data_IF_372184835875
#
_entry.id   IF_372184835875
#
_cell.length_a   1.000
_cell.length_b   1.000
_cell.length_c   1.000
_cell.angle_alpha   90.00
_cell.angle_beta   90.00
_cell.angle_gamma   90.00
#
_symmetry.space_group_name_H-M   'P 1'
#
loop_
_entity.id
_entity.type
_entity.pdbx_description
1 polymer ?
#
# COMPACT_ATOMS: atom_id res chain seq x y z
N UNK A 1 -15.92 16.95 29.82
CA UNK A 1 -16.81 17.08 29.06
C UNK A 1 -16.25 17.55 27.88
N UNK A 2 -15.51 17.02 26.43
CA UNK A 2 -16.26 15.92 25.91
C UNK A 2 -15.61 14.90 25.58
N UNK A 3 -16.00 13.81 25.72
CA UNK A 3 -15.30 12.37 25.10
C UNK A 3 -15.08 12.73 23.46
N UNK A 4 -13.48 12.67 23.34
CA UNK A 4 -13.50 12.86 21.61
C UNK A 4 -13.27 11.58 21.40
N UNK A 5 -14.19 10.96 20.94
CA UNK A 5 -14.15 9.59 20.34
C UNK A 5 -13.13 9.64 19.30
N UNK A 6 -12.30 8.20 19.42
CA UNK A 6 -11.06 8.55 18.46
C UNK A 6 -11.50 7.79 17.30
N UNK A 7 -11.90 8.86 16.28
CA UNK A 7 -11.93 8.08 14.97
C UNK A 7 -11.62 6.99 14.79
N UNK A 8 -12.19 6.08 13.63
CA UNK A 8 -11.34 4.81 14.11
C UNK A 8 -10.16 5.42 12.86
N UNK A 9 -8.91 4.84 13.29
CA UNK A 9 -7.38 4.62 12.72
C UNK A 9 -7.55 4.58 11.16
N UNK A 10 -8.64 3.98 10.85
CA UNK A 10 -8.48 3.79 9.50
C UNK A 10 -10.28 3.50 8.87
N UNK A 11 -10.83 4.34 8.24
CA UNK A 11 -11.87 4.50 7.28
C UNK A 11 -11.70 3.18 6.15
N UNK A 12 -13.14 2.74 5.81
CA UNK A 12 -12.87 1.40 4.66
C UNK A 12 -14.76 1.69 4.32
N UNK A 13 -15.16 1.76 2.83
CA UNK A 13 -16.19 1.96 2.24
C UNK A 13 -16.31 0.78 1.30
N UNK A 14 -16.85 0.45 0.98
CA UNK A 14 -17.27 -0.82 -0.16
C UNK A 14 -17.81 0.39 -0.93
N UNK A 15 -17.65 0.28 -2.24
CA UNK A 15 -18.96 1.07 -3.00
C UNK A 15 -19.04 0.36 -4.24
N UNK A 16 -20.39 -0.57 -4.39
CA UNK A 16 -20.64 -1.85 -5.16
C UNK A 16 -19.66 -3.07 -5.06
N UNK A 17 -19.90 -3.92 -5.65
CA UNK A 17 -19.38 -5.23 -5.44
C UNK A 17 -17.50 -5.27 -5.58
N UNK A 18 -16.89 -4.44 -6.19
CA UNK A 18 -15.15 -4.29 -6.57
C UNK A 18 -14.97 -2.98 -6.51
N UNK A 19 -15.15 -2.44 -5.86
CA UNK A 19 -14.46 -1.60 -5.26
C UNK A 19 -14.34 -1.32 -3.61
N UNK A 20 -12.93 -1.02 -2.81
CA UNK A 20 -13.17 -0.65 -1.62
C UNK A 20 -12.26 0.61 -1.92
N UNK A 21 -12.50 1.39 -0.80
CA UNK A 21 -11.83 2.97 -0.51
C UNK A 21 -11.84 3.02 1.16
N UNK A 22 -10.04 3.07 1.05
CA UNK A 22 -9.57 3.13 2.02
C UNK A 22 -8.92 4.16 2.88
N UNK A 23 -9.47 5.04 4.01
CA UNK A 23 -8.68 6.52 3.98
C UNK A 23 -8.12 6.57 5.82
N UNK A 24 -7.22 7.01 5.64
CA UNK A 24 -6.61 7.19 7.10
C UNK A 24 -5.72 8.63 7.17
N UNK A 25 -5.72 9.17 8.37
CA UNK A 25 -4.99 10.56 8.34
C UNK A 25 -3.87 9.76 9.49
N UNK A 26 -2.41 10.36 8.60
CA UNK A 26 -1.16 10.45 9.45
C UNK A 26 -0.80 12.11 10.33
N UNK A 27 -0.25 12.13 11.16
CA UNK A 27 0.41 12.72 11.50
C UNK A 27 1.45 13.24 10.78
N UNK A 28 1.85 13.34 10.03
CA UNK A 28 3.13 13.49 9.28
C UNK A 28 3.12 14.39 7.87
N UNK A 29 3.88 15.08 7.34
CA UNK A 29 4.26 15.71 6.35
C UNK A 29 3.65 14.84 4.74
N UNK A 30 3.07 14.44 3.92
CA UNK A 30 3.17 13.78 2.68
C UNK A 30 4.47 13.10 2.01
N UNK A 31 5.28 13.54 2.31
CA UNK A 31 6.38 13.29 1.90
C UNK A 31 6.84 12.04 2.49
N UNK A 32 6.95 12.14 4.05
CA UNK A 32 7.38 10.70 4.70
C UNK A 32 5.85 9.70 4.67
N UNK A 33 4.95 10.14 4.41
CA UNK A 33 4.12 8.91 3.92
C UNK A 33 4.58 8.39 2.42
N UNK A 34 4.49 9.47 1.60
CA UNK A 34 4.59 8.66 0.18
C UNK A 34 6.08 7.67 0.42
N UNK A 35 7.29 8.35 1.13
CA UNK A 35 8.24 7.64 1.75
C UNK A 35 8.23 6.31 1.96
N UNK A 36 7.48 6.04 2.98
CA UNK A 36 7.04 5.19 3.64
C UNK A 36 6.11 3.67 2.94
N UNK A 37 5.44 4.11 1.86
CA UNK A 37 5.36 3.56 0.68
C UNK A 37 6.37 2.94 -0.88
N UNK A 38 7.18 3.45 -0.44
CA UNK A 38 7.63 4.13 -1.68
C UNK A 38 9.44 3.50 -1.55
N UNK A 39 10.14 3.83 -0.31
CA UNK A 39 11.52 3.23 -0.21
C UNK A 39 11.25 2.02 0.34
N UNK A 40 12.25 1.22 -0.34
CA UNK A 40 12.21 -0.10 0.39
C UNK A 40 12.74 -0.39 2.18
N UNK A 41 13.39 0.50 2.35
CA UNK A 41 14.11 0.49 3.98
C UNK A 41 12.99 0.80 4.73
N UNK A 42 12.23 1.25 4.30
CA UNK A 42 10.56 1.95 5.04
C UNK A 42 9.88 1.56 4.72
N UNK A 43 9.24 0.67 3.62
CA UNK A 43 8.37 -0.93 3.46
C UNK A 43 8.25 -1.67 4.63
N UNK A 44 9.46 -1.99 4.99
CA UNK A 44 10.46 -2.91 5.67
C UNK A 44 9.62 -3.18 7.12
N UNK A 45 9.54 -1.61 7.44
CA UNK A 45 9.27 -1.44 9.14
C UNK A 45 7.72 -1.71 9.48
N UNK A 46 6.82 -1.78 8.25
CA UNK A 46 5.81 -1.61 8.55
C UNK A 46 4.82 -2.43 7.35
N UNK A 47 4.97 -2.67 6.42
CA UNK A 47 4.19 -4.07 5.61
C UNK A 47 5.00 -5.21 6.39
N UNK A 48 3.58 -6.03 6.46
CA UNK A 48 3.20 -7.50 6.88
C UNK A 48 3.98 -7.67 8.19
N UNK A 49 3.92 -6.29 8.89
CA UNK A 49 4.46 -6.93 10.43
C UNK A 49 3.72 -7.59 11.45
N UNK A 50 3.34 -8.87 10.81
CA UNK A 50 2.70 -9.93 11.87
C UNK A 50 3.60 -10.77 12.76
N UNK A 51 3.32 -10.95 13.90
CA UNK A 51 3.96 -11.35 14.77
C UNK A 51 4.67 -12.87 14.40
N UNK A 52 6.18 -12.51 14.41
CA UNK A 52 6.61 -13.76 13.63
C UNK A 52 7.11 -14.00 12.12
N UNK A 53 6.26 -12.52 11.36
CA UNK A 53 7.08 -12.45 10.31
C UNK A 53 8.07 -11.32 10.07
N UNK A 54 8.83 -11.76 9.04
CA UNK A 54 9.93 -10.32 8.38
C UNK A 54 9.32 -10.62 7.15
N UNK A 55 9.85 -8.62 6.40
CA UNK A 55 9.33 -8.46 5.47
C UNK A 55 10.67 -7.76 4.46
N UNK A 56 10.96 -8.54 3.44
CA UNK A 56 11.98 -7.95 2.89
C UNK A 56 11.21 -7.22 1.07
N UNK A 57 11.78 -5.87 0.84
CA UNK A 57 10.75 -5.03 -0.18
C UNK A 57 11.81 -4.69 -0.98
N UNK A 58 11.91 -4.82 -2.53
CA UNK A 58 12.79 -4.48 -3.62
C UNK A 58 11.55 -3.42 -4.42
N UNK A 59 11.99 -2.04 -4.62
CA UNK A 59 11.36 -1.07 -5.43
C UNK A 59 12.02 -0.37 -6.33
N UNK A 60 11.57 -0.55 -7.63
CA UNK A 60 11.73 0.17 -8.87
C UNK A 60 10.83 1.36 -9.15
N UNK A 61 11.54 2.80 -8.49
CA UNK A 61 10.19 3.59 -8.33
C UNK A 61 10.05 4.42 -9.28
N UNK A 62 9.77 4.05 -10.75
CA UNK A 62 9.36 4.96 -11.78
C UNK A 62 8.18 4.28 -12.59
N UNK A 63 7.34 4.72 -13.54
CA UNK A 63 6.55 5.03 -14.30
C UNK A 63 7.09 3.46 -15.34
N UNK A 64 6.54 2.03 -15.01
CA UNK A 64 6.73 0.53 -15.78
C UNK A 64 7.29 0.14 -14.63
N UNK A 65 8.10 0.83 -13.61
CA UNK A 65 8.36 0.20 -12.95
C UNK A 65 7.88 -1.18 -11.75
N UNK A 66 8.77 -2.21 -11.05
CA UNK A 66 7.96 -3.09 -10.34
C UNK A 66 8.26 -2.96 -9.19
N UNK A 67 7.64 -3.47 -8.20
CA UNK A 67 7.93 -3.97 -6.34
C UNK A 67 7.28 -5.29 -6.49
N UNK A 68 8.33 -5.50 -5.06
CA UNK A 68 8.38 -7.31 -4.68
C UNK A 68 8.74 -7.07 -3.24
N UNK A 69 7.51 -7.34 -2.24
CA UNK A 69 7.09 -7.28 -1.37
C UNK A 69 7.21 -9.06 -0.73
N UNK A 70 8.32 -9.60 -0.22
CA UNK A 70 8.19 -11.16 0.49
C UNK A 70 7.95 -10.70 1.93
N UNK A 71 7.16 -11.31 2.09
CA UNK A 71 6.77 -11.74 3.83
C UNK A 71 6.97 -13.24 3.93
N UNK A 72 7.87 -13.20 5.00
CA UNK A 72 8.38 -14.41 5.41
C UNK A 72 8.19 -14.83 6.96
N UNK A 73 7.53 -16.05 7.27
CA UNK A 73 7.54 -16.37 8.34
C UNK A 73 8.71 -16.92 9.32
N UNK A 74 8.97 -17.33 10.69
CA UNK A 74 9.83 -18.36 11.32
C UNK A 74 10.26 -19.55 10.30
N UNK A 75 9.32 -20.02 9.62
CA UNK A 75 9.13 -21.88 9.20
C UNK A 75 9.28 -21.66 8.25
N UNK A 76 9.36 -20.27 7.66
CA UNK A 76 10.00 -20.57 6.03
C UNK A 76 8.80 -20.01 4.95
N UNK A 77 7.53 -20.14 5.48
CA UNK A 77 6.64 -19.81 4.61
C UNK A 77 6.25 -18.46 3.98
N UNK A 78 6.46 -18.27 2.67
CA UNK A 78 6.55 -16.95 2.16
C UNK A 78 5.04 -16.41 1.54
N UNK A 79 4.56 -15.08 1.60
CA UNK A 79 3.78 -14.61 0.65
C UNK A 79 4.60 -13.36 -0.25
N UNK A 80 4.00 -13.36 -0.94
CA UNK A 80 4.76 -12.36 -2.14
C UNK A 80 3.76 -11.30 -2.64
N UNK A 81 3.63 -10.03 -2.62
CA UNK A 81 3.16 -9.32 -3.11
C UNK A 81 4.20 -8.59 -4.59
N UNK A 82 3.50 -8.54 -5.84
CA UNK A 82 3.96 -8.39 -6.41
C UNK A 82 3.35 -7.49 -7.26
N UNK A 83 3.81 -6.12 -7.79
CA UNK A 83 3.19 -4.67 -8.72
C UNK A 83 4.25 -4.16 -9.36
N UNK A 84 3.36 -3.38 -10.51
CA UNK A 84 3.78 -2.54 -11.44
C UNK A 84 3.28 -1.13 -10.95
N UNK A 85 3.94 0.23 -10.81
CA UNK A 85 3.94 1.51 -11.21
C UNK A 85 3.35 2.07 -12.47
N UNK A 86 2.07 1.93 -12.56
CA UNK A 86 1.70 2.64 -13.68
C UNK A 86 1.72 4.24 -14.22
N UNK A 87 1.39 4.69 -12.66
CA UNK A 87 1.42 6.32 -12.94
C UNK A 87 2.34 6.59 -11.44
N UNK A 88 2.27 7.77 -11.39
CA UNK A 88 3.44 8.12 -10.26
C UNK A 88 3.50 9.74 -10.78
N UNK A 89 2.51 10.50 -9.56
CA UNK A 89 3.35 12.02 -9.22
C UNK A 89 3.84 12.05 -7.96
N UNK A 90 4.64 12.94 -7.73
CA UNK A 90 5.93 12.53 -6.16
C UNK A 90 5.14 14.19 -5.71
N UNK A 91 4.96 14.10 -4.19
CA UNK A 91 4.51 13.02 -3.37
C UNK A 91 3.12 13.11 -3.41
N UNK A 92 2.53 13.17 -4.38
CA UNK A 92 0.74 13.64 -3.87
C UNK A 92 0.26 12.15 -4.83
N UNK A 93 0.51 11.16 -5.54
CA UNK A 93 -0.14 10.01 -5.72
C UNK A 93 0.84 9.08 -6.24
N UNK A 94 0.34 7.60 -6.76
CA UNK A 94 0.57 6.93 -7.39
C UNK A 94 -0.51 5.57 -7.94
N UNK A 95 -0.26 5.16 -9.30
CA UNK A 95 -1.67 3.93 -9.34
C UNK A 95 -0.54 2.69 -9.17
N UNK A 96 -0.75 1.73 -8.66
CA UNK A 96 -0.36 0.32 -8.74
C UNK A 96 -1.58 -0.39 -9.04
N UNK A 97 -0.72 -2.09 -10.05
CA UNK A 97 -1.68 -2.98 -10.33
C UNK A 97 -0.49 -4.15 -9.66
N UNK A 98 -1.14 -4.79 -9.00
CA UNK A 98 -0.59 -6.11 -7.90
C UNK A 98 -1.48 -6.78 -7.33
N UNK A 99 -0.27 -8.42 -7.94
CA UNK A 99 -1.10 -9.38 -7.17
C UNK A 99 -0.39 -10.42 -6.41
N UNK A 100 -1.12 -11.09 -5.06
CA UNK A 100 -0.23 -12.52 -4.65
C UNK A 100 0.26 -13.05 -6.21
N UNK A 101 1.97 -13.73 -5.46
CA UNK A 101 2.56 -14.24 -6.26
C UNK A 101 1.90 -16.25 -6.08
N UNK A 102 1.33 -17.16 -6.83
CA UNK A 102 0.73 -18.31 -7.21
C UNK A 102 -0.77 -18.44 -6.42
N UNK A 103 -1.32 -17.09 -6.69
CA UNK A 103 -2.54 -16.82 -6.72
C UNK A 103 -3.07 -16.92 -8.09
N UNK A 104 -2.42 -16.93 -9.05
CA UNK A 104 -2.99 -17.42 -10.36
C UNK A 104 -2.22 -19.34 -10.69
N UNK A 105 -2.65 -19.40 -11.58
CA UNK A 105 -2.21 -21.27 -12.25
C UNK A 105 -1.20 -20.41 -13.18
N UNK A 106 -0.79 -19.36 -13.52
CA UNK A 106 -0.52 -18.91 -14.84
C UNK A 106 0.36 -17.52 -14.53
N UNK A 107 0.72 -17.68 -13.10
CA UNK A 107 1.63 -16.77 -12.72
C UNK A 107 1.14 -14.94 -12.84
N UNK A 108 1.94 -13.87 -12.26
CA UNK A 108 1.33 -12.46 -12.48
C UNK A 108 1.04 -12.39 -13.62
N UNK A 109 -0.20 -11.77 -13.63
CA UNK A 109 -1.16 -11.30 -14.78
C UNK A 109 -1.82 -9.85 -14.65
N UNK A 110 -0.78 -8.85 -15.48
CA UNK A 110 -1.68 -7.53 -15.49
C UNK A 110 -3.18 -7.32 -15.55
N UNK A 111 -3.84 -8.29 -16.15
CA UNK A 111 -5.23 -8.33 -16.12
C UNK A 111 -6.27 -9.11 -14.76
N UNK A 112 -5.22 -9.95 -14.19
CA UNK A 112 -5.45 -10.66 -12.59
C UNK A 112 -5.59 -9.02 -11.43
N UNK A 113 -4.79 -8.31 -11.90
CA UNK A 113 -4.23 -7.51 -10.37
C UNK A 113 -5.04 -6.68 -10.26
N UNK A 114 -5.30 -6.24 -9.01
CA UNK A 114 -6.17 -5.19 -8.28
C UNK A 114 -5.44 -3.57 -8.69
N UNK A 115 -6.03 -2.88 -9.33
CA UNK A 115 -5.55 -1.71 -9.24
C UNK A 115 -5.70 -0.95 -8.27
N UNK A 116 -4.63 0.22 -7.91
CA UNK A 116 -4.84 0.71 -6.73
C UNK A 116 -4.74 1.97 -6.70
N UNK A 117 -5.19 2.86 -7.02
CA UNK A 117 -4.98 4.34 -7.20
C UNK A 117 -5.09 4.90 -5.53
N UNK A 118 -3.65 5.38 -5.65
CA UNK A 118 -2.92 6.17 -3.96
C UNK A 118 -3.19 7.62 -3.99
N UNK A 119 -3.75 8.20 -3.45
CA UNK A 119 -3.72 9.83 -3.39
C UNK A 119 -3.04 10.30 -1.86
N UNK A 120 -2.41 11.35 -1.68
CA UNK A 120 -1.97 11.47 0.16
C UNK A 120 -2.04 13.19 -0.10
N UNK A 121 -3.10 13.62 0.28
CA UNK A 121 -3.52 15.16 0.78
C UNK A 121 -3.09 15.74 1.63
N UNK A 122 -2.11 16.87 1.61
CA UNK A 122 -1.53 17.31 2.65
C UNK A 122 -2.64 18.34 3.17
N UNK A 123 -2.43 18.75 4.70
CA UNK A 123 -2.66 20.43 5.31
C UNK A 123 -2.94 19.66 6.65
N UNK A 124 -1.92 21.61 6.77
CA UNK A 124 -1.30 21.96 8.08
C UNK A 124 -0.55 20.62 8.78
N UNK A 125 0.75 20.43 7.86
CA UNK A 125 1.15 19.07 8.42
C UNK A 125 1.31 17.66 8.42
N UNK A 126 -0.55 17.68 8.24
CA UNK A 126 -1.53 16.10 8.29
C UNK A 126 -1.42 15.74 7.06
N UNK A 127 -1.09 14.25 6.68
CA UNK A 127 -1.71 13.73 5.45
C UNK A 127 -2.88 12.91 5.81
N UNK A 128 -3.89 13.24 4.44
CA UNK A 128 -4.92 12.09 4.42
C UNK A 128 -4.69 11.24 3.12
N UNK A 129 -3.69 9.90 3.42
CA UNK A 129 -3.78 9.02 2.55
C UNK A 129 -5.35 8.68 1.80
N UNK A 130 -5.77 8.33 1.11
CA UNK A 130 -6.50 7.58 0.45
C UNK A 130 -6.47 6.30 -0.59
N UNK A 131 -6.77 5.58 -0.36
CA UNK A 131 -6.55 4.08 -1.46
C UNK A 131 -7.56 3.89 -1.80
N UNK A 132 -8.42 3.93 -3.21
CA UNK A 132 -9.32 3.34 -4.08
C UNK A 132 -8.61 1.75 -4.70
N UNK A 133 -9.06 1.19 -4.45
CA UNK A 133 -9.02 -0.64 -4.77
C UNK A 133 -10.14 -1.47 -6.05
N UNK A 134 -10.02 -1.89 -6.54
CA UNK A 134 -10.84 -2.07 -7.99
C UNK A 134 -9.83 -3.06 -8.37
#
# INVERSE_FOLDING_TARGET
MASVANPPLLRLVARGDREIVMTREFDAPRQLVFDAWTKPELVERWFGRLEGWTTKAEVDLRVGGTYRFTMQDAKGTKIVLRGEYREIERPSRFVTAEAFEGFSETGWRPEDATVTTTVFTERDGRTTWTATSR
#
